data_IF_074906813448
#
_entry.id   IF_074906813448
#
_cell.length_a   1.000
_cell.length_b   1.000
_cell.length_c   1.000
_cell.angle_alpha   90.00
_cell.angle_beta   90.00
_cell.angle_gamma   90.00
#
_symmetry.space_group_name_H-M   'P 1'
#
loop_
_entity.id
_entity.type
_entity.pdbx_description
1 polymer ?
#
# COMPACT_ATOMS: atom_id res chain seq x y z
N UNK A 1 -10.63 -13.01 2.13
CA UNK A 1 -10.83 -14.71 2.64
C UNK A 1 -10.18 -14.09 3.77
N UNK A 2 -8.88 -12.89 4.45
CA UNK A 2 -7.71 -12.04 5.13
C UNK A 2 -9.26 -11.08 5.72
N UNK A 3 -10.09 -10.21 4.92
CA UNK A 3 -10.80 -9.39 5.54
C UNK A 3 -11.75 -10.57 5.77
N UNK A 4 -12.12 -11.55 5.55
CA UNK A 4 -13.21 -11.94 6.60
C UNK A 4 -12.41 -12.90 7.85
N UNK A 5 -11.34 -13.21 7.92
CA UNK A 5 -10.48 -13.91 9.03
C UNK A 5 -11.13 -12.70 10.23
N UNK A 6 -10.36 -11.59 9.66
CA UNK A 6 -10.54 -10.52 10.41
C UNK A 6 -12.11 -9.90 10.60
N UNK A 7 -13.22 -10.10 10.20
CA UNK A 7 -14.54 -9.67 10.78
C UNK A 7 -14.87 -10.98 11.78
N UNK A 8 -14.33 -12.24 11.30
CA UNK A 8 -15.16 -13.37 12.52
C UNK A 8 -14.12 -13.37 13.64
N UNK A 9 -13.15 -12.52 13.62
CA UNK A 9 -11.92 -13.10 14.95
C UNK A 9 -12.32 -11.59 15.97
N UNK A 10 -12.49 -10.71 15.15
CA UNK A 10 -12.98 -9.29 15.85
C UNK A 10 -14.13 -8.19 15.23
N UNK A 11 -14.94 -8.64 14.92
CA UNK A 11 -15.71 -8.06 14.04
C UNK A 11 -16.60 -7.68 15.25
N UNK A 12 -17.27 -8.42 16.77
CA UNK A 12 -18.12 -8.13 17.72
C UNK A 12 -17.75 -7.33 18.84
N UNK A 13 -16.07 -7.23 19.00
CA UNK A 13 -15.73 -6.48 19.36
C UNK A 13 -15.64 -4.52 19.63
N UNK A 14 -15.98 -4.56 21.18
CA UNK A 14 -16.35 -3.02 21.13
C UNK A 14 -14.83 -1.80 21.53
N UNK A 15 -15.38 -0.85 20.95
CA UNK A 15 -14.56 -0.29 21.27
C UNK A 15 -13.28 0.31 22.13
N UNK A 16 -12.28 -0.11 22.88
CA UNK A 16 -11.49 0.06 24.24
C UNK A 16 -10.18 0.66 24.36
N UNK A 17 -9.66 1.19 22.92
CA UNK A 17 -8.63 1.81 22.60
C UNK A 17 -8.18 2.97 21.89
N UNK A 18 -7.39 3.62 21.35
CA UNK A 18 -7.38 4.25 20.40
C UNK A 18 -6.09 3.80 19.00
N UNK A 19 -6.15 4.07 18.19
CA UNK A 19 -5.42 3.82 17.09
C UNK A 19 -3.90 4.09 17.49
N UNK A 20 -3.64 5.08 17.96
CA UNK A 20 -2.05 5.35 18.62
C UNK A 20 -1.66 4.52 19.60
N UNK A 21 -2.32 3.58 20.43
CA UNK A 21 -2.00 2.78 21.35
C UNK A 21 -1.72 1.56 20.45
N UNK A 22 -1.63 1.15 19.36
CA UNK A 22 -1.02 0.13 18.91
C UNK A 22 -0.18 0.21 17.58
N UNK A 23 -0.53 1.47 17.07
CA UNK A 23 0.36 1.85 15.42
C UNK A 23 1.04 3.41 15.65
N UNK A 24 2.21 3.66 15.68
CA UNK A 24 3.05 4.56 15.05
C UNK A 24 2.45 5.57 13.75
N UNK A 25 2.11 6.58 14.03
CA UNK A 25 1.33 7.42 12.98
C UNK A 25 2.03 8.87 12.30
N UNK A 26 2.75 8.43 10.89
CA UNK A 26 3.16 9.35 10.44
C UNK A 26 2.39 10.39 9.22
N UNK A 27 1.93 11.43 9.48
CA UNK A 27 1.52 12.81 8.43
C UNK A 27 2.40 13.12 7.39
N UNK A 28 2.19 12.99 6.43
CA UNK A 28 3.27 13.35 5.07
C UNK A 28 3.31 14.55 4.94
N UNK A 29 4.56 14.95 3.93
CA UNK A 29 4.95 16.29 4.31
C UNK A 29 5.67 16.37 2.64
N UNK A 30 4.83 17.09 1.77
CA UNK A 30 5.38 17.25 -0.05
C UNK A 30 6.75 18.13 0.07
N UNK A 31 8.20 17.25 -0.49
CA UNK A 31 9.14 18.03 -1.27
C UNK A 31 8.98 19.29 -1.57
N UNK A 32 10.05 19.73 -2.41
CA UNK A 32 10.12 21.13 -3.00
C UNK A 32 9.84 20.40 -4.26
N UNK A 33 8.69 21.01 -5.05
CA UNK A 33 8.07 20.64 -6.36
C UNK A 33 9.24 20.51 -7.64
N UNK A 34 10.67 21.46 -7.10
CA UNK A 34 11.71 21.14 -8.15
C UNK A 34 12.24 20.03 -8.01
N UNK A 35 12.19 18.92 -6.91
CA UNK A 35 13.10 17.85 -6.42
C UNK A 35 12.34 16.96 -7.04
N UNK A 36 11.24 17.06 -7.59
CA UNK A 36 10.50 16.34 -8.17
C UNK A 36 10.63 15.25 -9.83
N UNK A 37 10.81 14.70 -10.02
CA UNK A 37 11.50 13.91 -11.13
C UNK A 37 11.10 12.22 -11.53
N UNK A 38 10.74 12.18 -12.90
CA UNK A 38 10.17 10.78 -13.40
C UNK A 38 11.01 9.65 -13.65
N UNK A 39 12.18 10.05 -13.42
CA UNK A 39 13.60 9.29 -13.82
C UNK A 39 14.41 8.71 -13.04
N UNK A 40 13.32 8.29 -12.00
CA UNK A 40 13.84 7.30 -11.00
C UNK A 40 14.89 7.97 -10.07
N UNK A 41 15.12 9.23 -9.83
CA UNK A 41 16.62 9.87 -9.26
C UNK A 41 15.96 10.14 -7.75
N UNK A 42 16.34 9.16 -6.70
CA UNK A 42 16.60 9.91 -5.27
C UNK A 42 15.91 8.81 -5.21
N UNK A 43 14.64 9.06 -4.25
CA UNK A 43 13.68 8.39 -3.11
C UNK A 43 12.03 8.03 -4.14
N UNK A 44 11.76 7.15 -4.33
CA UNK A 44 10.67 7.08 -4.26
C UNK A 44 8.87 8.18 -3.67
N UNK A 45 8.76 8.64 -4.42
CA UNK A 45 7.70 9.61 -3.50
C UNK A 45 5.88 9.52 -4.04
N UNK A 46 5.11 9.26 -3.09
CA UNK A 46 3.74 8.75 -3.30
C UNK A 46 3.48 10.46 -2.90
N UNK A 47 2.74 10.97 -3.99
CA UNK A 47 2.15 12.39 -3.73
C UNK A 47 0.52 12.16 -2.69
N UNK A 48 -0.08 11.54 -3.31
CA UNK A 48 -1.77 11.33 -2.41
C UNK A 48 -2.25 9.83 -3.17
N UNK A 49 -3.16 9.93 -3.26
CA UNK A 49 -4.11 8.74 -3.61
C UNK A 49 -3.75 8.48 -5.16
N UNK A 50 -3.47 9.24 -5.89
CA UNK A 50 -3.19 8.88 -7.68
C UNK A 50 -2.05 7.88 -7.66
N UNK A 51 -1.47 7.53 -7.06
CA UNK A 51 -0.33 6.28 -6.86
C UNK A 51 -1.24 5.32 -6.70
N UNK A 52 -2.36 4.73 -6.21
CA UNK A 52 -2.04 3.55 -5.11
C UNK A 52 -3.12 2.73 -6.14
N UNK A 53 -2.74 1.71 -6.32
CA UNK A 53 -3.05 0.16 -6.73
C UNK A 53 -3.83 -0.23 -5.49
N UNK A 54 -4.36 -1.44 -6.25
CA UNK A 54 -5.17 -2.51 -5.35
C UNK A 54 -4.62 -3.25 -3.98
N UNK A 55 -2.97 -3.07 -3.96
CA UNK A 55 -2.38 -3.65 -2.87
C UNK A 55 -1.33 -2.65 -2.55
N UNK A 56 -0.17 -2.31 -3.56
CA UNK A 56 0.49 -1.61 -3.32
C UNK A 56 0.61 -0.49 -4.91
N UNK A 57 1.59 0.30 -4.56
CA UNK A 57 1.22 2.02 -5.11
C UNK A 57 1.88 1.35 -6.38
N UNK A 58 1.92 2.31 -7.59
CA UNK A 58 2.62 2.45 -8.80
C UNK A 58 3.55 3.29 -8.57
N UNK A 59 5.11 2.95 -8.29
CA UNK A 59 6.13 3.72 -8.87
C UNK A 59 5.76 4.89 -10.21
N UNK A 60 6.15 6.23 -9.74
CA UNK A 60 5.40 6.93 -10.67
C UNK A 60 6.43 8.23 -10.41
N UNK A 61 6.79 8.91 -9.43
CA UNK A 61 7.42 9.56 -8.80
C UNK A 61 8.54 9.65 -7.61
N UNK A 62 9.40 10.39 -8.20
CA UNK A 62 11.02 10.23 -7.23
C UNK A 62 11.04 12.01 -6.77
N UNK A 63 11.64 11.90 -5.97
CA UNK A 63 12.27 13.04 -5.08
C UNK A 63 13.78 12.89 -4.51
N UNK A 64 14.79 14.12 -5.14
CA UNK A 64 15.60 13.96 -4.50
C UNK A 64 15.81 14.80 -3.08
N UNK A 65 14.94 15.31 -2.58
CA UNK A 65 14.99 15.68 -1.30
C UNK A 65 13.79 15.56 -0.11
N UNK A 66 13.78 14.19 -0.05
CA UNK A 66 12.95 13.38 1.21
C UNK A 66 12.47 14.06 2.37
N UNK A 67 11.05 14.56 2.54
CA UNK A 67 10.80 15.18 4.31
C UNK A 67 10.36 14.40 5.27
N UNK A 68 9.15 13.07 4.72
CA UNK A 68 9.13 12.14 5.09
C UNK A 68 8.85 10.86 4.99
N UNK A 69 8.82 10.13 5.82
CA UNK A 69 9.29 9.07 4.77
C UNK A 69 8.18 7.68 5.57
N UNK A 70 7.89 6.53 5.06
CA UNK A 70 7.69 5.62 5.12
C UNK A 70 8.65 3.98 5.11
N UNK A 71 7.91 3.06 5.59
CA UNK A 71 8.75 1.80 5.55
C UNK A 71 7.98 0.51 4.96
N UNK A 72 9.05 0.33 4.20
CA UNK A 72 8.28 -0.89 3.85
C UNK A 72 7.57 -1.73 4.62
N UNK A 73 5.86 -1.72 4.28
CA UNK A 73 5.04 -3.05 5.21
C UNK A 73 4.50 -1.87 5.77
N UNK A 74 4.24 -0.86 6.14
CA UNK A 74 3.50 0.64 6.49
C UNK A 74 2.33 0.63 5.71
N UNK A 75 0.92 0.50 6.59
CA UNK A 75 -0.27 0.97 5.78
C UNK A 75 -0.11 2.65 5.48
N UNK A 76 0.00 3.02 4.06
CA UNK A 76 -0.58 4.08 3.26
C UNK A 76 -1.95 4.39 3.43
N UNK A 77 -2.29 5.43 3.85
CA UNK A 77 -3.81 5.94 3.89
C UNK A 77 -3.73 7.38 3.16
N UNK A 78 -4.71 7.91 2.57
CA UNK A 78 -5.12 8.93 2.21
C UNK A 78 -5.64 9.85 3.33
N UNK A 79 -5.26 11.14 3.54
CA UNK A 79 -5.97 11.57 4.62
C UNK A 79 -6.41 13.01 4.30
N UNK A 80 -6.88 12.72 2.65
CA UNK A 80 -7.72 14.14 1.80
C UNK A 80 -8.53 13.19 1.18
N UNK A 81 -9.84 13.93 0.60
CA UNK A 81 -10.81 13.16 0.40
C UNK A 81 -10.66 12.80 -1.09
N UNK A 82 -10.99 11.44 -1.56
CA UNK A 82 -11.22 10.57 -0.51
C UNK A 82 -10.89 9.90 0.85
N UNK A 83 -10.61 10.29 1.49
CA UNK A 83 -10.52 9.66 3.25
C UNK A 83 -10.54 8.35 3.15
N UNK A 84 -9.45 7.60 3.69
CA UNK A 84 -9.45 5.99 4.29
C UNK A 84 -9.29 5.49 2.91
N UNK A 85 -8.71 5.98 1.87
CA UNK A 85 -8.38 4.73 0.68
C UNK A 85 -7.46 4.08 1.51
N UNK A 86 -6.89 3.00 1.42
CA UNK A 86 -5.35 2.12 1.44
C UNK A 86 -4.60 1.47 0.77
N UNK A 87 -3.29 1.68 1.28
CA UNK A 87 -1.94 1.22 0.13
C UNK A 87 -1.28 0.41 1.16
N UNK A 88 -0.23 -0.81 1.15
CA UNK A 88 0.64 -0.79 1.15
C UNK A 88 2.00 -0.26 0.78
N UNK A 89 2.98 0.49 1.86
CA UNK A 89 4.14 0.56 0.79
C UNK A 89 4.78 -0.93 0.99
N UNK A 90 5.36 -0.67 -0.47
CA UNK A 90 5.86 -1.80 -1.03
C UNK A 90 7.56 -1.75 -0.49
N UNK A 91 8.27 -0.41 -0.81
CA UNK A 91 9.48 0.15 -0.35
C UNK A 91 9.66 1.17 0.66
N UNK A 92 10.74 1.46 0.86
CA UNK A 92 10.59 3.00 1.98
C UNK A 92 10.99 3.62 0.56
N UNK A 93 9.92 4.87 1.03
CA UNK A 93 9.43 5.47 0.52
C UNK A 93 8.88 7.11 1.13
N UNK A 94 8.92 8.14 0.54
CA UNK A 94 9.06 9.57 0.58
C UNK A 94 7.04 9.41 0.54
N UNK A 95 6.53 10.21 1.97
CA UNK A 95 4.95 10.57 1.81
C UNK A 95 4.61 12.20 1.81
N UNK A 96 3.60 12.22 0.69
CA UNK A 96 3.16 13.64 0.27
C UNK A 96 1.93 13.82 1.31
N UNK A 97 1.71 15.51 1.33
CA UNK A 97 0.61 15.74 2.63
C UNK A 97 -0.61 15.33 2.41
N UNK A 98 -1.13 14.59 1.55
CA UNK A 98 -1.95 14.08 1.04
C UNK A 98 -2.35 12.48 2.00
N UNK A 99 -0.89 11.97 2.43
CA UNK A 99 -1.21 10.76 3.01
C UNK A 99 -0.65 10.76 4.19
N UNK A 100 -1.10 9.17 5.20
CA UNK A 100 -0.22 9.16 6.66
C UNK A 100 0.82 7.84 6.31
N UNK A 101 1.25 7.42 7.04
CA UNK A 101 1.77 6.39 6.79
C UNK A 101 1.49 5.54 8.47
N UNK A 102 1.19 5.01 8.42
CA UNK A 102 0.44 3.95 10.11
C UNK A 102 1.65 2.59 9.57
N UNK A 103 2.93 2.32 10.86
CA UNK A 103 3.16 1.73 11.33
C UNK A 103 3.24 0.78 12.73
N UNK A 104 3.18 -0.34 12.29
CA UNK A 104 2.73 -1.48 13.68
C UNK A 104 3.55 -2.53 13.58
N UNK A 105 4.11 -2.92 15.12
CA UNK A 105 4.95 -4.72 14.75
C UNK A 105 3.57 -5.79 14.15
N UNK A 106 2.61 -5.22 14.20
CA UNK A 106 1.96 -6.14 13.47
C UNK A 106 0.95 -5.73 12.03
N UNK A 107 1.81 -6.09 11.25
CA UNK A 107 1.68 -5.49 9.48
C UNK A 107 0.40 -6.10 9.18
N UNK A 108 0.44 -7.17 9.33
CA UNK A 108 -1.06 -7.31 8.55
C UNK A 108 -2.34 -6.91 9.44
N UNK A 109 -2.07 -7.35 10.86
CA UNK A 109 -3.34 -7.06 11.14
C UNK A 109 -4.16 -5.70 11.52
N UNK A 110 -2.81 -4.33 11.03
CA UNK A 110 -2.93 -3.22 11.04
C UNK A 110 -3.61 -3.05 9.95
N UNK A 111 -3.92 -3.43 8.55
CA UNK A 111 -3.89 -2.94 7.35
C UNK A 111 -5.13 -3.71 7.48
N UNK A 112 -6.09 -4.56 8.02
CA UNK A 112 -7.06 -5.73 8.27
C UNK A 112 -7.70 -4.59 8.99
N UNK A 113 -7.15 -4.36 10.62
CA UNK A 113 -7.83 -3.18 11.13
C UNK A 113 -8.06 -1.93 10.27
N UNK A 114 -6.91 -1.20 9.92
CA UNK A 114 -7.47 -0.01 9.31
C UNK A 114 -8.58 -0.01 7.68
N UNK A 115 -8.83 -1.61 7.17
CA UNK A 115 -9.85 -1.41 6.19
C UNK A 115 -11.27 -1.44 7.41
N UNK A 116 -11.38 -2.22 8.23
CA UNK A 116 -12.25 -2.48 8.95
C UNK A 116 -13.08 -1.28 9.80
N UNK A 117 -11.76 0.10 9.74
CA UNK A 117 -12.64 1.20 10.11
C UNK A 117 -12.99 2.43 8.91
N UNK A 118 -12.85 1.91 7.36
CA UNK A 118 -13.76 2.21 6.27
C UNK A 118 -14.89 2.88 7.10
N UNK A 119 -15.66 2.69 7.28
CA UNK A 119 -17.08 3.41 7.98
C UNK A 119 -16.61 4.40 8.69
N UNK A 120 -16.06 4.16 9.50
CA UNK A 120 -15.55 5.63 10.72
C UNK A 120 -14.69 6.52 10.39
N UNK A 121 -13.42 5.87 8.79
CA UNK A 121 -13.11 7.15 8.09
C UNK A 121 -14.25 7.85 7.14
N UNK A 122 -15.45 7.39 6.58
CA UNK A 122 -16.11 7.91 5.94
C UNK A 122 -17.20 9.14 6.24
N UNK A 123 -17.08 9.69 7.70
CA UNK A 123 -17.56 10.21 8.24
C UNK A 123 -16.58 11.50 8.18
N UNK A 124 -15.62 11.75 7.50
CA UNK A 124 -14.83 12.74 7.14
C UNK A 124 -14.86 13.22 5.52
N UNK A 125 -15.58 12.39 5.25
CA UNK A 125 -15.70 12.33 3.90
C UNK A 125 -16.72 13.53 3.46
N UNK A 126 -17.33 14.20 4.50
CA UNK A 126 -18.73 15.35 4.02
C UNK A 126 -18.99 15.46 5.54
N UNK A 127 -19.92 16.58 5.66
CA UNK A 127 -20.57 17.70 4.44
C UNK A 127 -19.84 19.07 4.43
N UNK A 128 -19.90 19.75 3.00
CA UNK A 128 -20.03 21.08 2.89
C UNK A 128 -19.21 21.40 1.73
N UNK A 129 -18.70 22.91 0.89
CA UNK A 129 -17.84 23.54 0.05
C UNK A 129 -16.33 23.01 0.02
N UNK A 130 -16.25 22.41 1.44
CA UNK A 130 -14.66 22.30 2.00
C UNK A 130 -14.46 20.40 1.33
N UNK A 131 -13.35 20.34 0.58
CA UNK A 131 -12.82 19.07 0.69
C UNK A 131 -12.53 18.46 1.54
N UNK A 132 -13.26 17.21 2.12
CA UNK A 132 -12.89 16.17 3.68
C UNK A 132 -11.41 16.16 3.81
N UNK A 133 -10.87 15.84 4.68
CA UNK A 133 -10.04 15.51 5.25
C UNK A 133 -9.78 14.91 6.61
N UNK A 134 -8.56 14.15 7.30
CA UNK A 134 -8.77 13.75 8.51
C UNK A 134 -6.88 14.36 8.85
N UNK A 135 -6.99 15.01 10.00
CA UNK A 135 -5.88 15.69 10.38
C UNK A 135 -4.87 14.20 11.48
N UNK A 136 -3.94 14.48 11.75
CA UNK A 136 -2.95 13.65 12.34
C UNK A 136 -3.58 12.92 13.80
N UNK A 137 -4.09 14.72 14.79
CA UNK A 137 -4.92 14.18 15.70
C UNK A 137 -6.11 13.59 15.97
N UNK A 138 -7.13 13.81 14.90
CA UNK A 138 -8.00 12.64 14.70
C UNK A 138 -7.73 11.63 14.58
N UNK A 139 -6.41 11.53 13.26
CA UNK A 139 -6.25 9.82 13.32
C UNK A 139 -5.46 9.16 14.45
N UNK A 140 -4.88 10.00 15.37
CA UNK A 140 -4.13 9.21 16.56
C UNK A 140 -5.39 8.84 17.43
N UNK A 141 -6.37 9.86 17.82
CA UNK A 141 -7.42 9.67 18.49
C UNK A 141 -8.57 8.89 17.97
N UNK A 142 -8.57 7.74 16.94
CA UNK A 142 -9.67 7.02 16.23
C UNK A 142 -9.44 5.79 17.10
N UNK A 143 -11.05 5.65 17.81
CA UNK A 143 -11.49 4.67 18.38
C UNK A 143 -11.40 3.57 17.85
N UNK A 144 -10.74 2.08 18.49
CA UNK A 144 -10.62 0.84 17.86
C UNK A 144 -10.94 0.20 18.94
N UNK A 145 -11.67 -1.31 18.54
CA UNK A 145 -11.37 -2.32 19.07
C UNK A 145 -9.94 -3.30 18.97
N UNK A 146 -9.42 -2.96 20.18
CA UNK A 146 -7.85 -3.58 20.32
C UNK A 146 -8.13 -5.12 21.07
N UNK A 147 -8.04 -5.93 20.75
CA UNK A 147 -8.03 -7.56 21.15
C UNK A 147 -6.45 -7.46 22.06
N UNK A 148 -6.90 -9.09 23.01
CA UNK A 148 -5.36 -9.00 23.40
C UNK A 148 -4.42 -10.06 22.35
N UNK A 149 -3.04 -9.78 22.38
CA UNK A 149 -1.48 -9.57 21.73
C UNK A 149 -1.94 -11.22 21.32
N UNK A 150 -1.87 -11.89 22.23
CA UNK A 150 -2.03 -13.21 21.42
C UNK A 150 -2.62 -13.67 20.63
N UNK A 151 -4.33 -12.83 20.53
CA UNK A 151 -5.15 -12.80 19.91
C UNK A 151 -5.07 -12.29 18.14
N UNK A 152 -3.79 -11.44 18.35
CA UNK A 152 -3.63 -10.27 17.36
C UNK A 152 -2.24 -11.31 17.00
N UNK A 153 -1.37 -11.86 17.54
CA UNK A 153 -0.36 -12.59 17.05
C UNK A 153 -0.50 -14.12 16.68
N UNK A 154 -1.63 -14.76 17.18
CA UNK A 154 -2.55 -15.94 16.40
C UNK A 154 -2.91 -15.07 14.58
N UNK A 155 -3.99 -13.99 14.64
CA UNK A 155 -4.53 -13.94 13.73
C UNK A 155 -3.03 -13.49 12.46
N UNK A 156 -2.46 -12.85 12.52
CA UNK A 156 -0.75 -12.27 12.45
C UNK A 156 -0.57 -13.78 11.62
N UNK A 157 0.02 -14.80 12.44
CA UNK A 157 0.74 -16.15 11.93
C UNK A 157 -0.23 -16.57 11.16
N UNK A 158 -1.38 -16.48 10.95
CA UNK A 158 -2.47 -17.23 9.86
C UNK A 158 -2.82 -16.55 9.00
N UNK A 159 -2.34 -15.07 8.45
CA UNK A 159 -2.49 -13.58 7.75
C UNK A 159 -1.14 -13.47 7.27
N UNK A 160 -0.18 -12.98 7.49
CA UNK A 160 1.19 -13.24 7.07
C UNK A 160 1.37 -14.18 5.81
N UNK A 161 1.23 -15.76 5.74
CA UNK A 161 1.60 -16.23 4.85
C UNK A 161 0.75 -16.34 3.89
N UNK A 162 -0.28 -14.78 3.35
CA UNK A 162 -1.43 -14.99 2.89
C UNK A 162 -1.14 -13.69 1.96
N UNK A 163 -0.36 -12.78 3.22
CA UNK A 163 0.14 -11.24 2.66
C UNK A 163 1.81 -11.50 2.23
N UNK A 164 2.64 -11.98 2.42
CA UNK A 164 3.60 -12.86 1.99
C UNK A 164 3.51 -13.28 0.34
N UNK A 165 2.34 -14.19 -0.15
CA UNK A 165 2.20 -14.77 -1.18
C UNK A 165 1.60 -13.74 -2.22
N UNK A 166 0.68 -12.62 -1.79
CA UNK A 166 0.32 -11.22 -2.22
C UNK A 166 1.44 -10.38 -3.28
N UNK A 167 2.11 -10.68 -2.23
CA UNK A 167 3.87 -9.41 -2.51
C UNK A 167 5.07 -10.57 -3.31
N UNK A 168 4.63 -12.00 -2.93
CA UNK A 168 5.72 -12.35 -4.21
C UNK A 168 4.93 -12.36 -5.50
N UNK A 169 3.55 -12.62 -6.06
CA UNK A 169 2.75 -12.19 -7.10
C UNK A 169 2.82 -10.87 -7.91
N UNK A 170 2.97 -9.52 -6.07
CA UNK A 170 3.38 -8.33 -7.07
C UNK A 170 4.86 -8.10 -7.58
N UNK A 171 5.87 -8.74 -6.82
CA UNK A 171 7.22 -8.49 -7.07
C UNK A 171 7.41 -9.40 -8.76
N UNK A 172 6.91 -10.92 -8.98
CA UNK A 172 6.26 -11.12 -10.15
C UNK A 172 6.10 -10.50 -11.06
N UNK A 173 4.86 -9.74 -10.92
CA UNK A 173 4.41 -9.00 -12.02
C UNK A 173 4.53 -7.90 -12.78
N UNK A 174 5.74 -7.59 -11.26
CA UNK A 174 6.69 -5.87 -11.68
C UNK A 174 7.54 -6.12 -12.36
N UNK A 175 8.48 -7.51 -12.47
CA UNK A 175 9.22 -7.86 -13.21
C UNK A 175 8.95 -8.32 -14.80
N UNK A 176 7.85 -8.97 -14.77
CA UNK A 176 7.18 -9.41 -16.07
C UNK A 176 6.67 -8.09 -16.55
N UNK A 177 6.46 -6.89 -15.63
CA UNK A 177 6.11 -6.21 -16.27
C UNK A 177 7.23 -5.08 -16.97
N UNK A 178 8.40 -5.15 -16.50
CA UNK A 178 9.82 -4.08 -16.98
C UNK A 178 10.38 -5.25 -17.80
N UNK A 179 10.31 -6.38 -18.13
CA UNK A 179 10.58 -7.05 -19.28
C UNK A 179 10.34 -7.14 -20.44
N UNK A 180 8.80 -7.39 -20.09
CA UNK A 180 7.55 -6.63 -21.50
C UNK A 180 8.10 -5.23 -22.12
N UNK A 181 8.04 -4.22 -20.92
CA UNK A 181 8.35 -3.03 -21.75
C UNK A 181 9.73 -2.90 -22.54
N UNK A 182 10.71 -3.11 -21.61
CA UNK A 182 12.33 -3.70 -22.19
C UNK A 182 12.28 -4.76 -23.83
N UNK A 183 11.29 -5.58 -23.85
CA UNK A 183 11.80 -6.16 -24.76
C UNK A 183 10.51 -5.67 -25.72
N UNK A 184 9.54 -5.07 -26.01
CA UNK A 184 8.53 -4.31 -27.07
C UNK A 184 9.18 -3.52 -27.94
N UNK A 185 10.09 -2.87 -27.08
CA UNK A 185 10.68 -1.39 -28.59
C UNK A 185 11.35 -2.82 -29.64
N UNK A 186 12.12 -3.52 -29.04
CA UNK A 186 13.12 -4.26 -29.59
C UNK A 186 12.74 -5.21 -30.55
N UNK A 187 11.33 -6.06 -30.54
CA UNK A 187 10.58 -6.86 -30.78
C UNK A 187 10.11 -6.14 -32.25
N UNK A 188 9.41 -4.88 -32.17
CA UNK A 188 8.60 -3.73 -33.01
C UNK A 188 9.40 -3.13 -33.82
N UNK A 189 10.68 -2.68 -33.75
CA UNK A 189 12.11 -2.66 -34.71
C UNK A 189 12.99 -3.30 -34.96
N UNK A 190 12.37 -4.81 -34.80
CA UNK A 190 13.03 -5.80 -35.49
C UNK A 190 14.49 -5.88 -34.74
N UNK A 191 15.21 -5.61 -33.77
CA UNK A 191 16.62 -4.90 -33.31
C UNK A 191 16.37 -7.07 -32.90
N UNK A 192 15.65 -7.64 -32.35
CA UNK A 192 14.70 -8.97 -32.01
C UNK A 192 14.04 -9.65 -33.40
N UNK A 193 14.82 -10.44 -34.02
CA UNK A 193 13.49 -11.33 -35.10
C UNK A 193 13.07 -12.49 -34.34
N UNK A 194 11.75 -12.47 -34.07
CA UNK A 194 11.03 -13.93 -33.35
C UNK A 194 10.50 -15.03 -34.76
N UNK A 195 10.82 -14.24 -35.82
CA UNK A 195 9.87 -14.76 -36.84
C UNK A 195 10.47 -17.08 -37.12
N UNK A 196 11.93 -16.65 -36.66
CA UNK A 196 12.33 -18.19 -36.59
C UNK A 196 12.20 -19.18 -35.40
N UNK A 197 11.56 -18.28 -34.35
CA UNK A 197 11.15 -19.31 -33.33
C UNK A 197 10.22 -20.47 -33.40
N UNK A 198 10.84 -21.64 -32.89
CA UNK A 198 9.82 -22.38 -33.09
C UNK A 198 8.92 -22.76 -31.49
N UNK A 199 7.98 -21.93 -31.74
CA UNK A 199 7.33 -21.59 -30.23
C UNK A 199 6.42 -23.54 -30.25
N UNK A 200 6.75 -24.45 -30.58
CA UNK A 200 5.75 -25.92 -30.65
C UNK A 200 6.78 -26.47 -29.04
N UNK A 201 7.84 -25.55 -29.15
CA UNK A 201 9.08 -26.22 -27.52
C UNK A 201 8.97 -26.02 -26.63
N UNK A 202 7.76 -24.85 -26.25
CA UNK A 202 7.52 -23.46 -25.00
C UNK A 202 6.97 -24.58 -23.81
N UNK A 203 5.53 -25.43 -24.40
CA UNK A 203 4.85 -26.02 -23.88
C UNK A 203 5.27 -27.42 -23.00
N UNK A 204 5.98 -27.78 -22.93
CA UNK A 204 6.41 -29.39 -22.63
C UNK A 204 6.91 -29.16 -21.35
N UNK A 205 7.20 -28.18 -20.91
CA UNK A 205 7.08 -28.21 -19.06
C UNK A 205 6.22 -27.51 -17.95
N UNK A 206 4.99 -28.01 -19.05
CA UNK A 206 3.88 -27.25 -17.79
C UNK A 206 2.65 -28.34 -18.17
N UNK A 207 3.28 -29.58 -19.10
CA UNK A 207 2.62 -31.16 -19.18
C UNK A 207 3.10 -31.94 -17.78
N UNK A 208 3.79 -31.89 -17.06
CA UNK A 208 4.21 -32.61 -15.72
C UNK A 208 3.75 -32.13 -14.32
#
# INVERSE_FOLDING_TARGET
MADALFADAFGDLEDNAVLSDIANITMGQSPAGTSYNEEGVGTVFYQGRGEFGWRYPTQRLFTTEPKRMAKAGDVLMSVRAPVGDLNLAYEDCCIGRGLAAISCDYPSYCLYLMRSLSKKLDAYNGEGTVFGSINGKALKGLEIALPGIDDIATFEAMVAPIDAQIRCNETESRSLSQLRDALLPKLMSGEIDVSKVDLTQLNNHLAD
#
